data_IF_543714568982
#
_entry.id   IF_543714568982
#
_cell.length_a   1.000
_cell.length_b   1.000
_cell.length_c   1.000
_cell.angle_alpha   90.00
_cell.angle_beta   90.00
_cell.angle_gamma   90.00
#
_symmetry.space_group_name_H-M   'P 1'
#
loop_
_entity.id
_entity.type
_entity.pdbx_description
1 polymer ?
#
# COMPACT_ATOMS: atom_id res chain seq x y z
N UNK A 1 -46.82 9.72 -21.31
CA UNK A 1 -46.08 9.17 -22.03
C UNK A 1 -44.72 8.30 -21.58
N UNK A 2 -44.02 9.11 -20.97
CA UNK A 2 -43.03 8.70 -19.74
C UNK A 2 -43.68 7.16 -18.91
N UNK A 3 -44.47 7.60 -18.85
CA UNK A 3 -44.76 6.19 -17.75
C UNK A 3 -45.36 4.91 -18.07
N UNK A 4 -45.85 5.25 -19.37
CA UNK A 4 -46.05 4.36 -20.59
C UNK A 4 -44.96 3.37 -20.79
N UNK A 5 -43.80 3.88 -21.30
CA UNK A 5 -42.30 3.74 -21.97
C UNK A 5 -41.44 3.45 -20.08
N UNK A 6 -42.32 3.03 -18.93
CA UNK A 6 -41.64 3.04 -17.82
C UNK A 6 -41.97 1.89 -17.51
N UNK A 7 -43.31 1.39 -18.03
CA UNK A 7 -43.99 0.52 -17.62
C UNK A 7 -43.26 -0.92 -18.49
N UNK A 8 -43.27 -0.38 -20.12
CA UNK A 8 -42.94 -1.55 -21.10
C UNK A 8 -41.79 -1.54 -21.00
N UNK A 9 -41.04 -0.93 -20.40
CA UNK A 9 -39.59 -1.26 -19.79
C UNK A 9 -39.41 -2.51 -18.19
N UNK A 10 -40.32 -2.34 -17.63
CA UNK A 10 -40.17 -2.80 -16.41
C UNK A 10 -40.60 -4.87 -16.65
N UNK A 11 -41.58 -4.36 -17.77
CA UNK A 11 -42.17 -5.83 -18.36
C UNK A 11 -41.51 -5.98 -19.50
N UNK A 12 -40.45 -6.13 -19.66
CA UNK A 12 -39.04 -6.36 -20.89
C UNK A 12 -38.65 -7.21 -20.68
N UNK A 13 -38.47 -8.42 -21.38
CA UNK A 13 -37.83 -9.87 -21.64
C UNK A 13 -36.39 -9.48 -21.46
N UNK A 14 -35.63 -10.19 -21.21
CA UNK A 14 -34.18 -9.97 -21.18
C UNK A 14 -33.60 -10.27 -22.60
N UNK A 15 -33.87 -10.87 -23.60
CA UNK A 15 -33.70 -10.68 -25.05
C UNK A 15 -34.37 -9.42 -25.76
N UNK A 16 -35.50 -8.85 -25.27
CA UNK A 16 -36.11 -7.90 -26.02
C UNK A 16 -35.31 -6.45 -25.71
N UNK A 17 -34.68 -6.45 -24.17
CA UNK A 17 -34.04 -5.69 -23.22
C UNK A 17 -32.04 -5.78 -24.25
N UNK A 18 -31.97 -6.65 -24.47
CA UNK A 18 -30.33 -6.73 -25.12
C UNK A 18 -30.74 -6.60 -26.62
N UNK A 19 -31.42 -6.82 -27.27
CA UNK A 19 -31.68 -6.39 -28.28
C UNK A 19 -32.17 -4.27 -28.84
N UNK A 20 -32.44 -4.28 -27.69
CA UNK A 20 -32.33 -2.83 -27.69
C UNK A 20 -31.12 -1.84 -27.63
N UNK A 21 -30.80 -2.31 -26.23
CA UNK A 21 -29.61 -2.32 -25.58
C UNK A 21 -28.52 -2.25 -26.39
N UNK A 22 -28.29 -3.08 -27.68
CA UNK A 22 -27.36 -3.60 -28.72
C UNK A 22 -27.58 -2.44 -29.95
N UNK A 23 -29.05 -2.17 -30.38
CA UNK A 23 -29.15 -1.06 -30.93
C UNK A 23 -29.01 0.38 -31.12
N UNK A 24 -29.37 0.52 -29.44
CA UNK A 24 -28.67 1.87 -28.96
C UNK A 24 -27.40 2.13 -29.45
N UNK A 25 -26.63 1.01 -28.75
CA UNK A 25 -24.81 0.56 -28.95
C UNK A 25 -24.34 0.97 -29.98
N UNK A 26 -25.28 0.08 -31.13
CA UNK A 26 -24.80 0.49 -32.59
C UNK A 26 -24.83 1.93 -33.21
N UNK A 27 -26.22 2.04 -32.79
CA UNK A 27 -26.68 3.90 -33.19
C UNK A 27 -25.36 4.89 -32.82
N UNK A 28 -24.99 4.69 -31.42
CA UNK A 28 -23.89 5.34 -30.54
C UNK A 28 -22.55 5.11 -31.00
N UNK A 29 -22.20 4.06 -31.70
CA UNK A 29 -20.96 3.43 -32.37
C UNK A 29 -21.24 4.39 -33.78
N UNK A 30 -22.13 4.26 -34.44
CA UNK A 30 -22.13 5.05 -35.81
C UNK A 30 -22.21 6.85 -35.70
N UNK A 31 -22.86 7.37 -34.37
CA UNK A 31 -22.56 8.34 -34.35
C UNK A 31 -21.30 8.93 -34.37
N UNK A 32 -20.26 8.44 -33.46
CA UNK A 32 -19.26 8.79 -32.72
C UNK A 32 -18.04 8.13 -34.09
N UNK A 33 -18.56 7.39 -35.00
CA UNK A 33 -17.18 7.61 -36.28
C UNK A 33 -17.51 8.33 -37.07
N UNK A 34 -18.75 9.15 -36.93
CA UNK A 34 -18.85 10.49 -37.63
C UNK A 34 -18.82 11.50 -37.30
N UNK A 35 -18.28 11.57 -35.81
CA UNK A 35 -18.17 12.77 -35.41
C UNK A 35 -17.34 13.82 -36.16
N UNK A 36 -17.23 14.80 -35.71
CA UNK A 36 -16.54 15.52 -35.90
C UNK A 36 -15.53 15.83 -35.09
N UNK A 37 -14.06 16.68 -35.33
CA UNK A 37 -13.14 16.90 -34.28
C UNK A 37 -13.33 17.96 -33.22
N UNK A 38 -14.43 19.07 -33.73
CA UNK A 38 -14.96 20.15 -32.46
C UNK A 38 -15.78 19.39 -32.04
N UNK A 39 -16.69 18.64 -32.72
CA UNK A 39 -18.05 18.07 -31.90
C UNK A 39 -17.16 16.80 -30.88
N UNK A 40 -16.08 16.16 -30.85
CA UNK A 40 -15.37 15.23 -30.55
C UNK A 40 -15.31 15.79 -29.14
N UNK A 41 -14.69 17.11 -29.46
CA UNK A 41 -13.57 17.88 -28.03
C UNK A 41 -14.83 18.36 -27.58
N UNK A 42 -16.13 18.95 -27.86
CA UNK A 42 -17.05 19.49 -26.72
C UNK A 42 -17.11 18.44 -26.13
N UNK A 43 -17.89 17.09 -26.89
CA UNK A 43 -18.25 16.13 -26.23
C UNK A 43 -17.09 15.68 -24.57
N UNK A 44 -16.10 15.04 -25.19
CA UNK A 44 -14.72 14.59 -24.37
C UNK A 44 -15.06 16.17 -23.20
N UNK A 45 -15.08 17.13 -24.13
CA UNK A 45 -14.85 18.28 -22.61
C UNK A 45 -16.28 18.40 -21.52
N UNK A 46 -17.09 18.27 -21.86
CA UNK A 46 -18.55 18.10 -20.95
C UNK A 46 -18.67 16.85 -19.99
N UNK A 47 -17.76 15.67 -20.48
CA UNK A 47 -17.55 14.29 -20.07
C UNK A 47 -16.74 15.18 -18.99
N UNK A 48 -15.55 15.65 -19.01
CA UNK A 48 -14.09 16.31 -18.15
C UNK A 48 -15.11 17.23 -17.39
N UNK A 49 -16.18 17.83 -17.58
CA UNK A 49 -16.99 18.90 -16.53
C UNK A 49 -17.88 17.89 -15.68
N UNK A 50 -18.26 17.12 -16.31
CA UNK A 50 -18.96 15.75 -15.56
C UNK A 50 -18.46 14.77 -14.58
N UNK A 51 -17.28 14.58 -15.08
CA UNK A 51 -16.41 13.69 -13.89
C UNK A 51 -15.90 14.95 -13.06
N UNK A 52 -15.41 16.22 -13.20
CA UNK A 52 -14.69 16.86 -12.62
C UNK A 52 -16.01 17.02 -11.32
N UNK A 53 -17.01 17.44 -11.57
CA UNK A 53 -17.95 17.82 -10.84
C UNK A 53 -18.62 16.56 -9.86
N UNK A 54 -18.63 15.30 -10.29
CA UNK A 54 -18.88 14.39 -9.56
C UNK A 54 -17.61 14.04 -8.41
N UNK A 55 -16.18 13.85 -8.65
CA UNK A 55 -15.36 13.98 -7.80
C UNK A 55 -14.77 15.02 -6.65
N UNK A 56 -15.78 16.30 -7.00
CA UNK A 56 -15.67 16.92 -5.64
C UNK A 56 -17.17 16.95 -5.14
N UNK A 57 -17.94 16.36 -5.72
CA UNK A 57 -18.74 15.99 -4.73
C UNK A 57 -19.20 14.65 -4.22
N UNK A 58 -17.89 13.84 -4.43
CA UNK A 58 -17.62 12.47 -3.93
C UNK A 58 -17.28 12.24 -2.31
N UNK A 59 -18.14 11.44 -2.01
CA UNK A 59 -17.88 11.41 -0.34
C UNK A 59 -16.46 10.83 0.10
N UNK A 60 -16.12 10.65 1.19
CA UNK A 60 -14.85 9.93 1.13
C UNK A 60 -15.15 8.12 1.17
N UNK A 61 -16.26 8.35 1.34
CA UNK A 61 -16.66 6.43 1.20
C UNK A 61 -16.47 6.19 -0.42
N UNK A 62 -17.10 6.85 -1.04
CA UNK A 62 -16.90 6.37 -2.31
C UNK A 62 -15.53 7.31 -2.89
N UNK A 63 -14.33 8.04 -2.74
CA UNK A 63 -13.41 8.36 -3.17
C UNK A 63 -12.76 7.02 -2.69
N UNK A 64 -12.56 6.45 -1.25
CA UNK A 64 -11.29 5.00 -1.29
C UNK A 64 -12.29 4.06 -1.83
N UNK A 65 -13.86 3.68 -1.87
CA UNK A 65 -13.70 2.63 -3.04
C UNK A 65 -13.29 3.08 -4.70
N UNK A 66 -13.35 3.87 -4.91
CA UNK A 66 -12.82 4.59 -6.28
C UNK A 66 -11.50 3.97 -6.60
N UNK A 67 -10.55 4.33 -5.10
CA UNK A 67 -9.16 4.30 -4.87
C UNK A 67 -9.10 2.94 -5.31
N UNK A 68 -9.45 2.18 -4.43
CA UNK A 68 -9.54 0.61 -4.13
C UNK A 68 -9.59 0.03 -5.73
N UNK A 69 -10.48 0.04 -6.27
CA UNK A 69 -11.12 -0.39 -7.91
C UNK A 69 -9.86 -0.26 -8.93
N UNK A 70 -9.43 1.32 -8.50
CA UNK A 70 -8.35 2.03 -9.63
C UNK A 70 -6.82 1.32 -9.11
N UNK A 71 -6.47 0.81 -8.05
CA UNK A 71 -5.62 0.34 -7.60
C UNK A 71 -5.41 -1.16 -7.91
N UNK A 72 -6.67 -2.03 -7.65
CA UNK A 72 -7.05 -3.64 -8.40
C UNK A 72 -6.96 -3.48 -9.40
N UNK A 73 -7.46 -2.72 -10.82
CA UNK A 73 -7.23 -2.56 -12.12
C UNK A 73 -5.71 -2.39 -12.74
N UNK A 74 -4.84 -1.73 -11.65
CA UNK A 74 -3.84 -1.42 -12.18
C UNK A 74 -2.81 -2.55 -11.88
N UNK A 75 -3.13 -3.53 -10.75
CA UNK A 75 -2.37 -4.06 -10.01
C UNK A 75 -3.08 -6.04 -11.20
N UNK A 76 -4.42 -5.64 -11.44
CA UNK A 76 -4.94 -6.73 -12.44
C UNK A 76 -3.71 -6.73 -13.38
N UNK A 77 -3.81 -5.78 -14.48
CA UNK A 77 -3.12 -5.35 -15.46
C UNK A 77 -1.65 -5.21 -15.38
N UNK A 78 -1.22 -4.79 -14.36
CA UNK A 78 0.69 -5.34 -14.45
C UNK A 78 1.30 -6.94 -14.10
N UNK A 79 -0.02 -7.68 -13.50
CA UNK A 79 0.18 -9.31 -13.58
C UNK A 79 -0.23 -9.38 -14.87
N UNK A 80 -0.72 -9.21 -15.68
CA UNK A 80 -1.39 -9.85 -17.24
C UNK A 80 0.10 -9.07 -18.11
N UNK A 81 0.49 -8.16 -17.77
CA UNK A 81 1.20 -7.67 -18.77
C UNK A 81 2.59 -8.39 -19.51
N UNK A 82 2.68 -7.83 -20.98
CA UNK A 82 4.01 -8.27 -21.37
C UNK A 82 5.00 -7.46 -21.37
N UNK A 83 6.51 -8.54 -21.21
CA UNK A 83 7.05 -7.94 -21.24
C UNK A 83 7.45 -6.23 -21.80
N UNK A 84 7.52 -5.95 -22.93
CA UNK A 84 7.41 -5.22 -23.77
C UNK A 84 6.88 -4.40 -22.89
N UNK A 85 5.58 -4.45 -23.10
CA UNK A 85 4.71 -3.39 -22.09
C UNK A 85 5.07 -2.96 -20.66
N UNK A 86 5.93 -3.90 -19.93
CA UNK A 86 6.51 -3.51 -18.65
C UNK A 86 7.85 -2.45 -19.08
N UNK A 87 8.66 -3.06 -20.20
CA UNK A 87 9.70 -2.08 -20.34
C UNK A 87 9.52 -0.76 -20.42
N UNK A 88 8.79 -0.61 -21.34
CA UNK A 88 8.15 0.62 -22.06
C UNK A 88 7.13 1.50 -20.73
N UNK A 89 6.78 0.84 -19.51
CA UNK A 89 6.56 1.47 -18.66
C UNK A 89 7.20 2.21 -17.64
N UNK A 90 8.69 0.96 -17.58
CA UNK A 90 9.88 1.62 -16.62
C UNK A 90 10.40 2.33 -17.57
N UNK A 91 10.45 2.15 -18.86
CA UNK A 91 11.51 3.40 -19.64
C UNK A 91 10.81 4.83 -19.32
N UNK A 92 9.11 5.35 -19.60
CA UNK A 92 8.22 6.31 -19.13
C UNK A 92 8.62 6.43 -17.93
N UNK A 93 8.20 5.55 -16.87
CA UNK A 93 8.88 6.30 -15.50
C UNK A 93 10.45 6.65 -14.96
N UNK A 94 11.44 6.57 -15.57
CA UNK A 94 12.66 6.79 -15.71
C UNK A 94 13.21 8.41 -16.04
N UNK A 95 12.67 8.23 -17.34
CA UNK A 95 12.14 9.86 -18.49
C UNK A 95 11.58 10.74 -17.91
N UNK A 96 10.38 10.35 -16.84
CA UNK A 96 9.36 11.51 -16.13
C UNK A 96 10.39 11.08 -14.78
N UNK A 97 10.68 10.85 -14.19
CA UNK A 97 11.73 11.04 -12.81
C UNK A 97 13.12 11.70 -13.40
N UNK A 98 13.65 11.58 -14.69
CA UNK A 98 14.60 12.24 -15.06
C UNK A 98 14.04 14.09 -15.45
N UNK A 99 13.45 14.22 -16.19
CA UNK A 99 12.73 15.25 -16.32
C UNK A 99 12.25 16.10 -15.32
N UNK A 100 11.54 15.42 -14.54
CA UNK A 100 11.18 16.09 -13.23
C UNK A 100 12.21 16.62 -12.28
N UNK A 101 13.28 15.59 -11.97
CA UNK A 101 14.57 16.01 -11.26
C UNK A 101 15.18 17.38 -12.64
N UNK A 102 15.41 17.50 -13.36
CA UNK A 102 15.91 18.49 -13.97
C UNK A 102 15.04 19.64 -14.22
N UNK A 103 14.05 19.60 -14.02
CA UNK A 103 12.97 20.91 -13.65
C UNK A 103 13.01 21.41 -11.83
N UNK A 104 13.67 20.60 -10.85
CA UNK A 104 13.45 20.85 -9.60
C UNK A 104 14.22 22.00 -9.23
N UNK A 105 13.42 22.71 -8.60
CA UNK A 105 14.06 24.20 -7.64
C UNK A 105 15.47 23.66 -6.85
N UNK A 106 15.60 24.94 -6.05
CA UNK A 106 16.92 24.20 -5.12
C UNK A 106 16.43 23.66 -4.25
N UNK A 107 15.30 24.55 -3.19
CA UNK A 107 14.82 23.86 -2.30
C UNK A 107 14.00 22.90 -2.57
N UNK A 108 13.36 22.58 -3.38
CA UNK A 108 13.13 20.83 -3.91
C UNK A 108 13.72 19.55 -3.71
N UNK A 109 14.81 20.15 -4.62
CA UNK A 109 16.25 19.24 -4.77
C UNK A 109 17.02 19.28 -3.16
N UNK A 110 17.42 19.99 -2.23
CA UNK A 110 17.63 19.61 -0.85
C UNK A 110 16.53 19.31 -0.13
N UNK A 111 15.72 19.36 -0.16
CA UNK A 111 14.43 18.45 0.29
C UNK A 111 14.23 17.11 0.37
N UNK A 112 14.58 17.09 -1.06
CA UNK A 112 14.72 15.42 -1.53
C UNK A 112 16.12 14.52 -1.13
N UNK A 113 17.13 14.92 -1.48
CA UNK A 113 18.66 14.91 -0.67
C UNK A 113 18.20 15.04 0.89
N UNK A 114 17.60 15.47 1.27
CA UNK A 114 17.36 15.68 2.82
C UNK A 114 16.84 13.79 3.53
N UNK A 115 15.54 14.11 2.61
CA UNK A 115 14.52 12.72 2.75
C UNK A 115 15.20 11.48 2.56
N UNK A 116 16.45 11.85 1.31
CA UNK A 116 17.48 10.38 0.91
C UNK A 116 18.29 10.37 2.35
N UNK A 117 18.92 11.33 2.57
CA UNK A 117 19.75 10.78 3.74
C UNK A 117 18.83 10.64 5.15
N UNK A 118 17.95 10.83 5.43
CA UNK A 118 17.28 10.61 7.04
C UNK A 118 16.55 8.91 6.41
N UNK A 119 15.93 8.76 5.08
CA UNK A 119 16.00 6.93 4.67
C UNK A 119 17.21 6.39 4.85
N UNK A 120 18.17 6.74 4.57
CA UNK A 120 19.49 5.61 4.51
C UNK A 120 20.05 5.93 6.07
N UNK A 121 19.76 6.60 6.49
CA UNK A 121 20.49 6.13 8.28
C UNK A 121 19.20 5.52 8.94
N UNK A 122 18.05 5.95 8.94
CA UNK A 122 17.01 5.15 9.31
C UNK A 122 17.40 3.46 8.97
N UNK A 123 17.36 2.76 7.48
CA UNK A 123 17.28 1.55 6.80
C UNK A 123 18.76 1.20 7.74
N UNK A 124 19.60 1.54 7.66
CA UNK A 124 21.03 1.45 8.28
C UNK A 124 20.69 1.15 10.24
N UNK A 125 20.06 1.93 10.20
CA UNK A 125 20.02 1.62 12.18
C UNK A 125 19.23 0.36 12.33
N UNK A 126 17.67 0.14 11.65
CA UNK A 126 16.84 -0.71 11.27
C UNK A 126 18.18 -2.36 11.40
N UNK A 127 19.07 -2.01 10.25
CA UNK A 127 19.28 -3.35 9.90
C UNK A 127 21.05 -3.67 11.13
N UNK A 128 20.89 -2.62 11.56
CA UNK A 128 22.08 -2.44 12.87
C UNK A 128 21.34 -3.07 14.33
N UNK A 129 20.56 -2.64 14.36
CA UNK A 129 19.38 -3.49 15.78
C UNK A 129 18.98 -5.09 15.14
N UNK A 130 19.21 -5.62 14.13
CA UNK A 130 19.49 -7.07 13.96
C UNK A 130 20.96 -7.65 14.16
N UNK A 131 21.25 -7.18 14.47
CA UNK A 131 22.89 -7.21 15.07
C UNK A 131 23.23 -8.52 16.43
N UNK A 132 22.32 -8.41 16.65
CA UNK A 132 22.31 -9.38 18.09
C UNK A 132 21.14 -10.83 17.70
N UNK A 133 21.17 -10.54 15.91
CA UNK A 133 20.35 -11.95 15.81
C UNK A 133 21.40 -13.42 15.56
N UNK A 134 20.89 -14.17 16.30
CA UNK A 134 21.48 -15.44 16.95
C UNK A 134 23.14 -15.43 17.51
N UNK A 135 23.20 -14.21 18.63
CA UNK A 135 24.09 -13.80 19.40
C UNK A 135 23.67 -14.54 20.59
N UNK A 136 22.49 -14.92 20.93
CA UNK A 136 22.31 -15.89 22.05
C UNK A 136 23.06 -17.25 21.98
N UNK A 137 22.91 -17.85 20.80
CA UNK A 137 23.82 -18.88 20.67
C UNK A 137 24.56 -18.87 20.03
N UNK A 138 25.73 -17.61 19.92
CA UNK A 138 27.23 -17.15 19.79
C UNK A 138 27.61 -16.20 20.41
N UNK A 139 27.48 -16.52 21.96
CA UNK A 139 28.07 -15.57 23.31
C UNK A 139 29.43 -15.48 22.89
N UNK A 140 29.77 -13.83 22.81
CA UNK A 140 31.26 -13.46 22.57
C UNK A 140 31.34 -13.01 24.01
N UNK A 141 32.46 -13.14 24.87
CA UNK A 141 32.78 -12.75 26.33
C UNK A 141 32.85 -11.21 26.14
N UNK A 142 33.98 -11.18 24.79
CA UNK A 142 34.73 -9.72 24.24
C UNK A 142 33.42 -8.59 24.20
N UNK A 143 32.32 -8.61 24.30
CA UNK A 143 30.80 -7.79 23.63
C UNK A 143 30.28 -7.71 24.79
N UNK A 144 30.06 -6.73 25.42
CA UNK A 144 29.69 -5.98 26.04
C UNK A 144 27.87 -5.27 25.68
N UNK A 145 27.10 -6.60 25.90
CA UNK A 145 25.70 -6.82 25.56
C UNK A 145 24.85 -5.79 26.15
N UNK A 146 25.37 -5.49 27.65
CA UNK A 146 24.11 -4.51 28.63
C UNK A 146 23.97 -2.98 28.24
N UNK A 147 25.07 -2.68 26.95
CA UNK A 147 24.98 -1.76 26.28
C UNK A 147 23.77 -1.32 25.28
N UNK A 148 23.38 -2.75 25.17
CA UNK A 148 22.55 -2.64 23.48
C UNK A 148 21.24 -2.45 23.73
N UNK A 149 20.08 -1.71 23.37
CA UNK A 149 19.00 -1.13 23.43
C UNK A 149 17.75 -2.08 23.72
N UNK A 150 18.30 -3.44 23.34
CA UNK A 150 17.19 -4.27 23.47
C UNK A 150 17.65 -5.51 24.46
N UNK A 151 18.53 -5.40 25.38
CA UNK A 151 19.62 -6.22 25.94
C UNK A 151 19.12 -5.63 27.36
N UNK A 152 17.86 -6.45 27.78
CA UNK A 152 17.47 -6.06 29.67
C UNK A 152 18.16 -7.23 30.07
N UNK A 153 19.33 -7.29 30.64
CA UNK A 153 19.86 -8.34 31.66
C UNK A 153 19.79 -7.29 33.29
N UNK A 154 18.49 -7.43 33.27
CA UNK A 154 17.50 -6.90 34.55
C UNK A 154 18.54 -7.28 36.05
N UNK A 155 18.60 -6.87 37.24
CA UNK A 155 18.89 -7.79 38.35
C UNK A 155 18.11 -8.86 38.86
N UNK A 156 18.64 -9.88 39.43
CA UNK A 156 17.80 -11.26 39.46
C UNK A 156 16.80 -10.40 41.05
N UNK A 157 16.24 -9.56 41.27
CA UNK A 157 15.18 -9.06 42.42
C UNK A 157 14.15 -9.17 42.83
N UNK A 158 13.74 -10.50 41.83
CA UNK A 158 11.96 -10.90 42.17
C UNK A 158 12.46 -11.95 42.71
N UNK A 159 11.51 -11.84 43.81
CA UNK A 159 11.50 -13.51 44.38
C UNK A 159 10.40 -14.19 43.73
N UNK A 160 10.58 -16.15 43.33
CA UNK A 160 9.99 -16.58 42.96
C UNK A 160 8.47 -17.07 44.14
N UNK A 161 7.24 -17.01 44.12
CA UNK A 161 6.76 -17.33 45.15
C UNK A 161 6.69 -18.52 45.71
N UNK A 162 7.03 -19.69 44.53
CA UNK A 162 7.11 -20.94 44.73
C UNK A 162 7.82 -21.80 45.91
N UNK A 163 9.75 -21.23 45.56
CA UNK A 163 10.65 -22.04 45.79
C UNK A 163 11.39 -20.59 46.81
N UNK A 164 10.83 -19.30 46.76
CA UNK A 164 11.64 -18.55 47.16
C UNK A 164 13.34 -17.85 46.82
N UNK A 165 13.15 -18.49 45.38
CA UNK A 165 14.36 -18.27 44.71
C UNK A 165 14.22 -16.96 44.12
N UNK A 166 15.64 -15.99 43.64
CA UNK A 166 15.78 -15.38 43.22
C UNK A 166 15.29 -15.47 41.46
N UNK A 167 14.65 -14.56 40.62
CA UNK A 167 14.75 -14.40 39.08
C UNK A 167 14.64 -13.70 38.75
N UNK A 168 14.79 -13.43 37.16
CA UNK A 168 14.67 -12.12 36.48
C UNK A 168 13.26 -11.81 35.87
N UNK A 169 13.05 -10.13 36.09
CA UNK A 169 11.49 -9.50 36.33
C UNK A 169 11.03 -10.25 34.86
N UNK A 170 11.33 -10.68 33.69
CA UNK A 170 10.85 -11.31 32.66
C UNK A 170 11.35 -12.90 32.25
N UNK A 171 11.83 -13.54 33.51
CA UNK A 171 11.88 -14.51 33.45
C UNK A 171 10.24 -15.51 33.28
N UNK A 172 10.15 -16.96 32.36
CA UNK A 172 9.07 -17.36 32.27
C UNK A 172 8.79 -18.41 33.29
N UNK A 173 7.43 -18.46 34.31
CA UNK A 173 7.15 -19.56 35.06
C UNK A 173 7.95 -20.93 34.94
N UNK A 174 8.61 -21.40 35.67
CA UNK A 174 9.49 -22.62 36.05
C UNK A 174 10.40 -22.47 36.27
N UNK A 175 11.38 -21.34 35.63
CA UNK A 175 13.15 -21.09 36.03
C UNK A 175 13.41 -20.11 36.86
N UNK A 176 14.05 -20.82 37.50
CA UNK A 176 14.35 -20.43 38.87
C UNK A 176 15.95 -20.48 39.57
N UNK A 177 16.42 -19.98 40.01
CA UNK A 177 17.88 -19.69 40.46
C UNK A 177 17.67 -19.95 41.90
N UNK A 178 18.23 -21.19 42.54
CA UNK A 178 18.32 -21.69 43.84
C UNK A 178 20.08 -21.47 44.01
N UNK A 179 20.11 -20.65 44.78
CA UNK A 179 21.67 -21.44 45.18
C UNK A 179 22.94 -21.16 43.74
N UNK A 180 22.75 -20.81 42.76
CA UNK A 180 23.68 -20.92 41.95
C UNK A 180 23.07 -22.29 40.92
N UNK A 181 22.05 -22.83 41.45
CA UNK A 181 21.48 -23.60 40.23
C UNK A 181 19.93 -23.54 40.07
N UNK A 182 19.99 -23.47 38.40
CA UNK A 182 18.94 -23.37 37.72
C UNK A 182 18.01 -24.49 37.60
N UNK A 183 17.03 -24.73 38.80
CA UNK A 183 15.54 -25.28 39.12
C UNK A 183 14.91 -25.26 38.24
N UNK A 184 13.79 -26.45 37.56
CA UNK A 184 13.23 -26.37 36.35
C UNK A 184 12.18 -26.76 37.41
N UNK A 185 10.70 -26.21 37.76
CA UNK A 185 10.05 -26.85 38.08
C UNK A 185 8.83 -27.13 37.00
N UNK A 186 8.12 -28.07 36.30
CA UNK A 186 6.77 -28.08 35.84
C UNK A 186 5.59 -27.65 36.96
#
# INVERSE_FOLDING_TARGET
MKDRDKTSRADESEDKRDRRLQKMREQASILRTNESENEREHRLQKVREQVSTSRVNESVDQRVSRLKIMREKARTSRITESVDKREHRLQNIREQASTSRAAESENQREHRLQLKRIQSIKSRVTQSHSKLCLEGFHYDPRKDYSKHENVIIGGMNQMCKYCSAKKYKCEPPGMCCCSGKSVYQI
#
